data_IF_999863409085
#
_entry.id   IF_999863409085
#
_cell.length_a   1.000
_cell.length_b   1.000
_cell.length_c   1.000
_cell.angle_alpha   90.00
_cell.angle_beta   90.00
_cell.angle_gamma   90.00
#
_symmetry.space_group_name_H-M   'P 1'
#
loop_
_entity.id
_entity.type
_entity.pdbx_description
1 polymer ?
#
# COMPACT_ATOMS: atom_id res chain seq x y z
N UNK A 1 -4.09 -41.77 -15.97
CA UNK A 1 -4.29 -40.51 -16.14
C UNK A 1 -3.00 -39.26 -15.42
N UNK A 2 -2.17 -39.22 -16.43
CA UNK A 2 -0.88 -39.20 -15.93
C UNK A 2 0.22 -37.73 -16.82
N UNK A 3 -0.45 -37.77 -18.08
CA UNK A 3 0.27 -36.80 -18.51
C UNK A 3 -0.09 -35.43 -18.76
N UNK A 4 -0.38 -35.09 -18.04
CA UNK A 4 -1.14 -33.47 -18.35
C UNK A 4 -0.68 -32.46 -17.36
N UNK A 5 0.83 -32.85 -16.43
CA UNK A 5 1.13 -31.76 -15.29
C UNK A 5 2.70 -31.54 -16.24
N UNK A 6 3.27 -31.99 -17.52
CA UNK A 6 4.57 -31.87 -17.80
C UNK A 6 4.46 -30.61 -18.70
N UNK A 7 3.08 -30.00 -19.02
CA UNK A 7 2.89 -29.32 -20.03
C UNK A 7 3.24 -27.51 -19.39
N UNK A 8 3.14 -27.17 -18.33
CA UNK A 8 3.38 -26.20 -17.67
C UNK A 8 4.36 -25.05 -17.10
N UNK A 9 5.43 -26.16 -16.82
CA UNK A 9 7.04 -25.47 -16.43
C UNK A 9 7.91 -25.08 -17.60
N UNK A 10 7.19 -25.30 -18.96
CA UNK A 10 8.14 -25.17 -19.96
C UNK A 10 7.92 -23.60 -20.57
N UNK A 11 7.42 -22.69 -19.92
CA UNK A 11 6.51 -21.37 -20.49
C UNK A 11 7.27 -20.46 -19.56
N UNK A 12 8.27 -20.51 -19.05
CA UNK A 12 8.84 -19.66 -17.62
C UNK A 12 10.33 -19.29 -18.31
N UNK A 13 10.66 -20.04 -19.36
CA UNK A 13 12.36 -19.92 -19.63
C UNK A 13 12.96 -18.77 -21.23
N UNK A 14 11.49 -18.00 -21.33
CA UNK A 14 11.99 -17.21 -22.58
C UNK A 14 12.48 -15.38 -22.31
N UNK A 15 12.90 -15.20 -21.02
CA UNK A 15 13.27 -13.89 -21.20
C UNK A 15 14.87 -13.35 -20.56
N UNK A 16 15.67 -14.08 -21.25
CA UNK A 16 16.79 -13.83 -21.06
C UNK A 16 17.10 -12.98 -22.15
N UNK A 17 16.81 -11.64 -21.73
CA UNK A 17 17.20 -10.57 -22.48
C UNK A 17 18.94 -10.37 -22.63
N UNK A 18 19.16 -10.93 -23.68
CA UNK A 18 20.98 -10.55 -23.63
C UNK A 18 21.28 -9.22 -23.45
N UNK A 19 21.87 -9.01 -22.79
CA UNK A 19 22.66 -7.23 -22.32
C UNK A 19 23.79 -7.23 -23.33
N UNK A 20 23.47 -6.51 -24.18
CA UNK A 20 24.46 -5.95 -25.50
C UNK A 20 25.42 -4.77 -24.73
N UNK A 21 26.67 -4.92 -24.13
CA UNK A 21 27.89 -4.58 -23.65
C UNK A 21 28.24 -3.06 -24.57
N UNK A 22 27.39 -1.77 -24.70
CA UNK A 22 27.60 -0.59 -25.44
C UNK A 22 29.00 0.34 -24.33
N UNK A 23 29.75 0.74 -25.28
CA UNK A 23 30.79 1.19 -25.11
C UNK A 23 30.99 2.68 -24.40
N UNK A 24 31.15 2.70 -23.29
CA UNK A 24 31.33 4.05 -21.94
C UNK A 24 30.96 5.18 -22.38
N UNK A 25 30.23 5.75 -22.58
CA UNK A 25 30.02 7.12 -21.87
C UNK A 25 29.28 7.17 -20.43
N UNK A 26 30.14 7.90 -19.40
CA UNK A 26 29.57 7.92 -18.59
C UNK A 26 27.89 7.97 -18.26
N UNK A 27 26.77 7.16 -17.83
CA UNK A 27 25.85 6.99 -18.12
C UNK A 27 25.27 8.20 -17.08
N UNK A 28 24.65 8.92 -17.87
CA UNK A 28 23.89 10.20 -17.18
C UNK A 28 22.87 9.42 -16.11
N UNK A 29 22.85 9.86 -14.96
CA UNK A 29 22.30 8.70 -14.25
C UNK A 29 20.46 9.40 -14.00
N UNK A 30 19.90 8.04 -13.81
CA UNK A 30 18.17 8.27 -14.71
C UNK A 30 17.83 9.22 -13.35
N UNK A 31 16.61 10.07 -14.20
CA UNK A 31 16.06 11.35 -13.12
C UNK A 31 15.34 10.20 -12.12
N UNK A 32 14.86 9.34 -12.55
CA UNK A 32 14.05 8.24 -12.13
C UNK A 32 14.95 7.25 -11.37
N UNK A 33 14.48 6.87 -10.26
CA UNK A 33 15.19 6.04 -9.71
C UNK A 33 13.65 4.79 -8.78
N UNK A 34 13.45 3.68 -9.18
CA UNK A 34 11.90 2.69 -9.00
C UNK A 34 12.96 1.67 -8.60
N UNK A 35 12.31 1.31 -7.00
CA UNK A 35 12.43 0.70 -6.84
C UNK A 35 11.46 -0.36 -5.65
N UNK A 36 10.97 -1.79 -5.77
CA UNK A 36 9.78 -2.14 -4.84
C UNK A 36 10.03 -3.46 -4.63
N UNK A 37 9.18 -4.05 -3.91
CA UNK A 37 8.76 -5.56 -3.43
C UNK A 37 7.87 -6.09 -4.08
N UNK A 38 6.89 -6.96 -4.18
CA UNK A 38 6.05 -7.63 -4.50
C UNK A 38 6.19 -9.02 -3.66
N UNK A 39 5.41 -9.27 -2.46
CA UNK A 39 4.98 -10.62 -2.00
C UNK A 39 3.85 -10.96 -2.20
N UNK A 40 4.12 -12.54 -1.99
CA UNK A 40 3.25 -12.97 -2.00
C UNK A 40 3.24 -14.39 -0.61
N UNK A 41 2.38 -14.65 0.18
CA UNK A 41 2.47 -15.19 0.87
C UNK A 41 1.22 -16.29 1.34
N UNK A 42 1.23 -17.57 1.11
CA UNK A 42 0.30 -18.51 1.21
C UNK A 42 0.62 -19.31 2.78
N UNK A 43 -0.76 -19.46 3.19
CA UNK A 43 -0.42 -20.44 4.66
C UNK A 43 -2.13 -21.35 4.33
N UNK A 44 -1.42 -22.47 4.81
CA UNK A 44 -2.55 -23.49 5.21
C UNK A 44 -2.12 -24.13 6.28
N UNK A 45 -3.35 -24.43 7.14
CA UNK A 45 -3.11 -25.04 8.87
C UNK A 45 -4.10 -25.93 8.64
N UNK A 46 -4.01 -27.42 8.88
CA UNK A 46 -4.96 -28.70 9.01
C UNK A 46 -4.55 -29.06 10.10
N UNK A 47 -5.75 -29.37 10.92
CA UNK A 47 -5.91 -29.81 12.14
C UNK A 47 -6.91 -31.68 11.98
N UNK A 48 -6.37 -32.82 12.49
CA UNK A 48 -6.96 -33.61 12.52
C UNK A 48 -6.47 -34.55 13.70
N UNK A 49 -7.76 -34.71 14.54
CA UNK A 49 -7.80 -35.27 16.07
C UNK A 49 -6.57 -34.56 16.73
N UNK A 50 -6.73 -32.95 17.12
CA UNK A 50 -5.75 -32.25 17.62
C UNK A 50 -6.75 -31.86 18.78
N UNK A 51 -6.18 -32.28 19.72
CA UNK A 51 -7.04 -32.05 21.40
C UNK A 51 -7.02 -30.73 21.84
N UNK A 52 -5.62 -29.98 21.69
CA UNK A 52 -5.41 -28.25 22.12
C UNK A 52 -6.15 -27.59 21.13
N UNK A 53 -7.00 -28.03 19.82
CA UNK A 53 -8.39 -27.42 19.28
C UNK A 53 -7.03 -26.55 17.86
N UNK A 54 -8.25 -25.95 17.23
CA UNK A 54 -7.82 -25.60 16.17
C UNK A 54 -8.35 -25.51 14.88
N UNK A 55 -8.76 -24.67 13.98
CA UNK A 55 -9.59 -24.31 12.92
C UNK A 55 -8.78 -24.68 11.68
N UNK A 56 -9.07 -25.58 10.67
CA UNK A 56 -8.66 -25.48 9.18
C UNK A 56 -8.90 -24.07 8.25
N UNK A 57 -7.56 -23.52 8.51
CA UNK A 57 -7.36 -22.79 7.62
C UNK A 57 -6.55 -22.51 6.25
N UNK A 58 -6.82 -21.61 5.05
CA UNK A 58 -6.39 -21.21 4.36
C UNK A 58 -6.49 -20.01 4.17
N UNK A 59 -5.10 -19.28 3.70
CA UNK A 59 -5.12 -18.22 4.28
C UNK A 59 -3.84 -17.55 2.90
N UNK A 60 -3.90 -16.57 1.86
CA UNK A 60 -3.76 -16.02 1.31
C UNK A 60 -3.31 -13.99 1.16
N UNK A 61 -1.72 -13.53 1.02
CA UNK A 61 -1.84 -12.16 1.07
C UNK A 61 -1.02 -12.11 -0.11
N UNK A 62 -1.43 -10.80 -0.75
CA UNK A 62 -0.70 -10.18 -1.84
C UNK A 62 -0.45 -8.97 -1.26
N UNK A 63 0.87 -8.59 -2.14
CA UNK A 63 1.52 -7.22 -1.02
C UNK A 63 2.30 -6.23 -2.07
N UNK A 64 2.47 -4.82 -2.34
CA UNK A 64 2.82 -4.24 -3.20
C UNK A 64 3.60 -2.91 -2.44
N UNK A 65 5.04 -2.66 -2.41
CA UNK A 65 5.37 -1.56 -1.72
C UNK A 65 6.73 -1.16 -2.77
N UNK A 66 6.01 -0.28 -3.59
CA UNK A 66 7.08 0.84 -4.53
C UNK A 66 7.36 1.78 -4.31
N UNK A 67 9.01 2.14 -4.58
CA UNK A 67 9.21 3.59 -4.46
C UNK A 67 9.61 4.43 -5.50
N UNK A 68 8.82 5.42 -6.37
CA UNK A 68 9.43 6.53 -7.44
C UNK A 68 9.98 7.37 -7.33
N UNK A 69 11.01 7.26 -7.37
CA UNK A 69 12.02 8.84 -6.62
C UNK A 69 12.69 9.51 -7.97
N UNK A 70 12.22 10.46 -8.09
CA UNK A 70 12.70 11.95 -8.97
C UNK A 70 13.80 12.71 -8.80
N UNK A 71 14.76 13.09 -9.28
CA UNK A 71 15.66 13.79 -8.84
C UNK A 71 16.19 13.84 -10.03
N UNK A 72 16.05 15.91 -9.91
CA UNK A 72 16.52 16.33 -10.98
C UNK A 72 16.76 18.10 -10.66
N UNK A 73 17.94 18.71 -11.08
CA UNK A 73 18.13 19.80 -10.47
C UNK A 73 18.46 20.05 -8.68
N UNK A 74 17.60 21.14 -8.81
CA UNK A 74 17.16 21.48 -7.17
C UNK A 74 15.44 20.53 -6.46
N UNK A 75 14.95 19.89 -7.34
CA UNK A 75 13.47 18.98 -7.26
C UNK A 75 13.73 17.51 -7.22
N UNK A 76 13.07 17.45 -5.64
CA UNK A 76 13.10 15.76 -5.05
C UNK A 76 12.06 15.85 -5.35
N UNK A 77 11.62 14.53 -5.68
CA UNK A 77 10.23 13.95 -5.45
C UNK A 77 9.91 12.57 -5.16
N UNK A 78 10.03 12.11 -3.79
CA UNK A 78 9.90 10.99 -3.29
C UNK A 78 8.23 10.62 -3.49
N UNK A 79 7.22 9.01 -3.75
CA UNK A 79 6.65 8.78 -4.06
C UNK A 79 6.41 7.37 -4.18
N UNK A 80 5.76 7.08 -2.80
CA UNK A 80 5.53 5.44 -2.84
C UNK A 80 4.02 4.54 -2.60
N UNK A 81 3.76 3.46 -3.06
CA UNK A 81 2.77 2.76 -3.04
C UNK A 81 2.30 1.83 -2.15
N UNK A 82 1.80 1.58 -1.26
CA UNK A 82 1.42 0.53 -0.70
C UNK A 82 0.46 -0.26 -0.77
N UNK A 83 0.23 -1.33 -1.40
CA UNK A 83 -1.03 -2.29 -1.65
C UNK A 83 -0.70 -3.37 -1.11
N UNK A 84 -1.60 -4.05 -0.02
CA UNK A 84 -1.82 -4.76 0.91
C UNK A 84 -3.62 -5.27 0.52
N UNK A 85 -3.39 -6.57 0.21
CA UNK A 85 -4.88 -7.08 0.08
C UNK A 85 -4.74 -8.97 0.53
N UNK A 86 -5.70 -9.36 1.66
CA UNK A 86 -5.62 -10.96 2.31
C UNK A 86 -6.48 -11.30 2.50
N UNK A 87 -6.88 -12.51 2.16
CA UNK A 87 -7.99 -13.19 2.50
C UNK A 87 -8.13 -14.78 3.46
N UNK A 88 -8.72 -14.97 4.25
CA UNK A 88 -8.71 -16.20 4.91
C UNK A 88 -9.44 -17.09 5.24
N UNK A 89 -9.97 -18.00 4.71
CA UNK A 89 -11.32 -19.09 4.75
C UNK A 89 -10.68 -20.02 6.06
N UNK A 90 -11.58 -20.05 6.74
CA UNK A 90 -11.81 -20.70 8.21
C UNK A 90 -12.85 -21.64 8.33
N UNK A 91 -12.52 -23.01 8.32
CA UNK A 91 -13.17 -24.00 8.21
C UNK A 91 -14.84 -23.71 9.21
N UNK A 92 -16.02 -24.10 8.47
CA UNK A 92 -17.04 -23.98 9.48
C UNK A 92 -17.41 -22.19 10.07
N UNK A 93 -16.43 -20.93 10.06
CA UNK A 93 -16.16 -19.48 9.91
C UNK A 93 -16.36 -19.06 8.53
N UNK A 94 -16.22 -19.51 7.12
CA UNK A 94 -16.18 -18.74 5.99
C UNK A 94 -15.21 -18.19 5.78
N UNK A 95 -15.29 -16.87 4.54
CA UNK A 95 -14.04 -16.39 4.11
C UNK A 95 -14.29 -14.67 4.79
N UNK A 96 -13.07 -14.33 5.79
CA UNK A 96 -12.54 -13.06 6.14
C UNK A 96 -11.21 -12.77 5.81
N UNK A 97 -11.82 -11.25 5.51
CA UNK A 97 -10.51 -10.04 5.10
C UNK A 97 -9.25 -10.45 6.06
N UNK A 98 -8.56 -9.92 5.89
CA UNK A 98 -7.07 -10.04 6.58
C UNK A 98 -6.40 -9.30 6.97
N UNK A 99 -6.56 -8.63 5.54
CA UNK A 99 -5.78 -7.19 5.47
C UNK A 99 -6.54 -6.41 3.90
N UNK A 100 -6.37 -5.37 3.75
CA UNK A 100 -7.23 -4.64 2.59
C UNK A 100 -6.10 -3.28 3.01
N UNK A 101 -5.53 -2.89 2.60
CA UNK A 101 -5.22 -1.22 2.62
C UNK A 101 -4.58 -0.92 1.15
N UNK A 102 -4.63 0.45 0.83
CA UNK A 102 -4.21 1.33 -0.37
C UNK A 102 -3.51 2.06 0.32
N UNK A 103 -2.41 2.73 0.07
CA UNK A 103 -1.92 4.12 0.40
C UNK A 103 -0.65 4.36 -0.28
N UNK A 104 -0.68 5.96 -0.92
CA UNK A 104 -0.12 6.44 -1.10
C UNK A 104 0.81 7.12 -0.63
N UNK A 105 2.25 7.83 -0.65
CA UNK A 105 2.57 8.81 -0.07
C UNK A 105 3.37 9.34 -1.34
N UNK A 106 3.34 11.34 -0.96
CA UNK A 106 3.97 11.60 -2.21
C UNK A 106 4.65 13.01 -1.33
N UNK A 107 6.32 12.98 -1.52
CA UNK A 107 6.91 14.14 -1.02
C UNK A 107 7.70 15.01 -1.44
N UNK A 108 6.89 16.01 -2.41
CA UNK A 108 7.76 17.12 -3.49
C UNK A 108 9.22 17.80 -2.44
N UNK A 109 10.07 18.14 -3.17
CA UNK A 109 11.34 18.78 -2.41
C UNK A 109 11.65 20.40 -3.31
N UNK A 110 11.65 21.40 -3.22
CA UNK A 110 12.79 22.03 -3.64
C UNK A 110 13.96 22.44 -3.06
N UNK A 111 14.94 22.34 -3.48
CA UNK A 111 16.12 22.66 -3.06
C UNK A 111 16.64 24.22 -2.88
N UNK A 112 16.77 24.34 -1.56
CA UNK A 112 17.27 26.05 -1.17
C UNK A 112 18.16 26.06 -0.89
N UNK A 113 18.86 25.25 0.30
CA UNK A 113 20.26 24.95 1.09
C UNK A 113 20.59 23.58 0.98
N UNK A 114 21.56 23.41 1.37
CA UNK A 114 22.42 22.28 0.97
C UNK A 114 21.86 21.09 1.71
N UNK A 115 21.13 21.13 2.38
CA UNK A 115 20.49 20.14 3.14
C UNK A 115 19.07 20.68 3.65
N UNK A 116 18.29 22.04 3.20
CA UNK A 116 17.25 21.99 3.13
C UNK A 116 15.82 22.41 2.20
N UNK A 117 14.48 21.56 2.16
CA UNK A 117 14.33 22.23 0.55
C UNK A 117 12.65 22.56 1.27
N UNK A 118 11.93 23.39 0.80
CA UNK A 118 10.81 23.85 0.44
C UNK A 118 9.97 22.34 0.40
N UNK A 119 8.91 22.19 0.68
CA UNK A 119 8.27 20.61 0.55
C UNK A 119 6.98 20.94 0.46
N UNK A 120 5.86 19.95 -0.19
CA UNK A 120 4.97 19.82 0.14
C UNK A 120 4.50 18.37 -0.22
N UNK A 121 3.83 18.02 0.88
CA UNK A 121 3.36 16.54 1.07
C UNK A 121 1.81 16.22 0.44
N UNK A 122 1.55 14.62 0.08
CA UNK A 122 0.41 14.08 0.07
C UNK A 122 0.14 12.55 0.51
N UNK A 123 -0.43 12.79 1.67
CA UNK A 123 -0.69 10.82 2.40
C UNK A 123 -2.17 10.84 1.71
N UNK A 124 -2.47 9.62 0.94
CA UNK A 124 -4.06 9.20 0.67
C UNK A 124 -3.90 7.58 0.98
N UNK A 125 -5.08 7.39 2.09
CA UNK A 125 -5.34 6.27 2.17
C UNK A 125 -6.52 5.69 1.72
N UNK A 126 -6.71 4.16 1.50
CA UNK A 126 -7.79 3.63 1.48
C UNK A 126 -8.09 2.09 1.46
N UNK A 127 -8.69 1.43 1.80
CA UNK A 127 -9.32 0.40 1.23
C UNK A 127 -9.97 0.28 0.03
N UNK A 128 -9.87 -1.89 -0.28
CA UNK A 128 -10.63 -2.29 -1.88
C UNK A 128 -11.81 -2.40 -1.78
N UNK A 129 -12.07 -3.33 -0.58
CA UNK A 129 -13.19 -4.47 -0.62
C UNK A 129 -14.20 -3.77 1.10
N UNK A 130 -15.21 -4.60 1.34
CA UNK A 130 -15.89 -4.19 2.25
C UNK A 130 -15.17 -5.14 3.26
N UNK A 131 -15.57 -4.47 4.62
CA UNK A 131 -15.00 -5.13 5.68
C UNK A 131 -16.39 -5.58 6.50
N UNK A 132 -16.08 -6.76 7.60
CA UNK A 132 -16.97 -6.43 8.69
C UNK A 132 -16.41 -7.03 9.68
N UNK A 133 -17.46 -6.40 10.88
CA UNK A 133 -17.11 -7.01 12.31
C UNK A 133 -17.59 -8.19 12.30
N UNK A 134 -16.48 -9.74 12.34
CA UNK A 134 -16.71 -10.91 12.18
C UNK A 134 -17.37 -11.74 13.81
N UNK A 135 -17.13 -10.76 14.97
CA UNK A 135 -17.62 -11.34 16.33
C UNK A 135 -19.40 -10.97 16.58
N UNK A 136 -19.97 -10.40 15.16
CA UNK A 136 -21.12 -9.97 15.76
C UNK A 136 -22.14 -11.37 14.73
N UNK A 137 -23.07 -11.47 14.65
CA UNK A 137 -24.14 -12.39 14.14
C UNK A 137 -25.05 -11.39 13.71
N UNK A 138 -25.82 -11.03 13.15
CA UNK A 138 -25.61 -11.10 11.54
C UNK A 138 -24.12 -10.07 11.50
N UNK A 139 -23.23 -10.12 10.86
CA UNK A 139 -21.82 -9.83 10.24
C UNK A 139 -22.34 -8.27 10.01
N UNK A 140 -21.76 -7.15 10.64
CA UNK A 140 -22.14 -5.74 10.52
C UNK A 140 -21.00 -5.12 9.46
N UNK A 141 -21.16 -4.57 8.73
CA UNK A 141 -19.97 -3.39 7.84
C UNK A 141 -19.47 -2.48 8.98
N UNK A 142 -18.43 -2.86 8.59
CA UNK A 142 -17.59 -1.85 9.55
C UNK A 142 -16.66 -0.80 8.84
N UNK A 143 -16.79 -1.25 6.94
CA UNK A 143 -15.62 -0.60 6.24
C UNK A 143 -16.37 -0.63 5.00
N UNK A 144 -16.15 -0.13 3.49
CA UNK A 144 -16.15 -0.60 2.50
C UNK A 144 -15.21 -0.06 1.17
N UNK A 145 -15.32 0.03 -0.22
CA UNK A 145 -14.63 0.84 -0.65
C UNK A 145 -14.85 2.26 -0.30
N UNK A 146 -13.30 2.96 -0.53
CA UNK A 146 -13.41 4.34 -0.90
C UNK A 146 -14.32 5.23 0.48
N UNK A 147 -14.43 3.82 1.42
CA UNK A 147 -15.33 4.60 3.46
C UNK A 147 -14.01 3.78 4.60
N UNK A 148 -13.73 4.23 5.55
CA UNK A 148 -13.01 5.61 4.91
C UNK A 148 -12.20 5.73 3.95
N UNK A 149 -12.36 7.04 3.18
CA UNK A 149 -10.96 7.38 2.49
C UNK A 149 -10.22 8.72 3.48
N UNK A 150 -9.06 8.45 3.40
CA UNK A 150 -8.34 9.42 4.33
C UNK A 150 -7.29 10.18 3.09
N UNK A 151 -7.11 11.68 2.61
CA UNK A 151 -6.31 12.57 2.09
C UNK A 151 -5.99 13.83 3.27
N UNK A 152 -4.40 13.38 3.65
CA UNK A 152 -3.80 14.34 4.00
C UNK A 152 -2.60 15.01 3.02
N UNK A 153 -2.75 16.03 3.48
CA UNK A 153 -1.37 17.48 2.58
C UNK A 153 -1.43 18.77 3.16
N UNK A 154 -0.16 18.25 2.77
CA UNK A 154 0.24 20.27 3.44
C UNK A 154 1.73 20.60 2.94
N UNK A 155 2.12 22.09 2.73
CA UNK A 155 3.24 22.60 2.82
C UNK A 155 3.73 22.26 3.52
N UNK A 156 5.82 22.32 3.85
CA UNK A 156 6.46 21.98 4.87
C UNK A 156 7.93 22.32 4.48
N UNK A 157 8.50 22.16 5.44
CA UNK A 157 10.03 21.75 5.61
C UNK A 157 10.51 20.71 5.48
N UNK A 158 11.70 20.12 4.31
CA UNK A 158 12.13 19.21 4.64
C UNK A 158 13.46 19.38 4.88
N UNK A 159 14.26 18.82 5.71
CA UNK A 159 15.77 18.65 6.14
C UNK A 159 16.16 16.68 6.45
N UNK A 160 17.01 17.00 4.87
CA UNK A 160 17.41 15.99 4.00
C UNK A 160 19.11 15.66 4.13
N UNK A 161 19.67 14.96 5.06
CA UNK A 161 21.24 14.99 4.65
C UNK A 161 21.58 14.07 4.47
N UNK A 162 20.95 12.97 4.44
CA UNK A 162 21.27 11.76 3.09
C UNK A 162 20.15 10.72 2.99
N UNK A 163 20.26 9.83 2.01
CA UNK A 163 18.65 8.97 1.63
C UNK A 163 18.11 8.60 3.01
N UNK A 164 19.03 7.94 4.22
CA UNK A 164 18.55 6.98 5.09
C UNK A 164 17.87 8.09 6.04
N UNK A 165 18.56 9.89 6.46
CA UNK A 165 18.07 9.89 7.33
C UNK A 165 17.27 11.77 6.54
N UNK A 166 15.82 11.46 7.09
CA UNK A 166 14.66 12.57 6.61
C UNK A 166 13.88 13.20 7.50
N UNK A 167 13.56 14.55 7.67
CA UNK A 167 12.94 15.09 8.68
C UNK A 167 12.35 15.86 7.94
N UNK A 168 10.59 15.97 7.99
CA UNK A 168 10.20 16.74 7.12
C UNK A 168 8.93 16.85 8.29
N UNK A 169 8.60 18.89 8.29
CA UNK A 169 8.04 19.71 9.57
C UNK A 169 6.84 19.78 8.66
N UNK A 170 5.97 19.40 8.87
CA UNK A 170 4.66 21.14 7.72
C UNK A 170 3.67 20.90 9.04
N UNK A 171 3.19 22.46 9.32
CA UNK A 171 2.75 22.88 10.58
C UNK A 171 1.20 23.60 10.23
N UNK A 172 1.24 23.23 8.79
CA UNK A 172 -0.45 23.85 8.44
C UNK A 172 -1.05 22.50 7.21
N UNK A 173 -1.31 21.44 8.14
CA UNK A 173 -1.61 20.07 7.46
C UNK A 173 -3.04 20.11 7.04
N UNK A 174 -3.74 19.94 6.19
CA UNK A 174 -5.19 19.39 5.93
C UNK A 174 -5.53 18.45 5.88
N UNK A 175 -6.67 17.72 6.48
CA UNK A 175 -7.25 16.29 6.13
C UNK A 175 -8.27 16.13 5.70
N UNK A 176 -8.79 15.91 4.34
CA UNK A 176 -10.38 15.14 4.38
C UNK A 176 -10.39 13.73 4.93
N UNK A 177 -11.44 12.99 5.21
CA UNK A 177 -12.39 12.38 5.56
C UNK A 177 -13.32 11.70 4.61
N UNK A 178 -13.05 10.78 4.02
CA UNK A 178 -14.09 10.80 2.92
C UNK A 178 -15.25 9.05 3.23
N UNK A 179 -16.49 9.23 3.19
CA UNK A 179 -17.16 8.19 3.45
C UNK A 179 -17.95 7.90 2.79
N UNK A 180 -18.93 6.93 2.74
CA UNK A 180 -20.44 6.53 1.83
C UNK A 180 -21.62 6.98 2.83
N UNK A 181 -22.59 6.83 2.74
CA UNK A 181 -23.73 6.99 3.26
C UNK A 181 -24.02 6.21 4.49
N UNK A 182 -23.39 4.83 4.09
CA UNK A 182 -23.65 3.60 5.20
C UNK A 182 -22.50 4.16 6.53
N UNK A 183 -21.56 4.64 6.51
CA UNK A 183 -20.64 5.24 7.32
C UNK A 183 -20.60 6.85 7.84
N UNK A 184 -21.78 7.17 7.59
CA UNK A 184 -21.99 8.85 7.54
C UNK A 184 -22.30 8.81 9.53
N UNK A 185 -21.49 9.56 9.99
CA UNK A 185 -21.58 9.65 11.43
C UNK A 185 -20.62 8.76 12.32
N UNK A 186 -19.80 8.23 11.29
CA UNK A 186 -18.13 7.41 10.94
C UNK A 186 -17.22 7.90 10.78
N UNK A 187 -15.80 7.37 11.99
CA UNK A 187 -14.85 7.95 11.29
C UNK A 187 -14.36 9.20 11.27
N UNK A 188 -14.68 10.05 12.27
CA UNK A 188 -14.90 11.35 12.53
C UNK A 188 -15.77 12.78 11.74
N UNK A 189 -16.71 11.69 10.65
CA UNK A 189 -17.69 12.51 9.92
C UNK A 189 -18.86 12.87 10.27
N UNK A 190 -19.64 13.64 10.39
CA UNK A 190 -20.59 14.28 11.07
C UNK A 190 -21.99 13.48 10.54
N UNK A 191 -23.15 12.94 11.32
CA UNK A 191 -24.20 12.63 10.65
C UNK A 191 -24.89 12.77 9.91
N UNK A 192 -24.95 12.28 8.54
CA UNK A 192 -25.82 13.29 7.60
C UNK A 192 -24.67 13.46 6.39
N UNK A 193 -23.41 13.60 7.20
CA UNK A 193 -22.39 14.42 5.98
C UNK A 193 -21.49 13.10 5.15
N UNK A 194 -20.58 12.96 4.34
CA UNK A 194 -19.97 12.08 3.52
C UNK A 194 -18.90 12.64 3.62
N UNK A 195 -18.40 13.56 4.00
CA UNK A 195 -16.76 14.44 4.28
C UNK A 195 -16.48 15.43 5.57
N UNK A 196 -15.52 14.96 5.88
CA UNK A 196 -14.76 16.04 6.96
C UNK A 196 -13.91 16.52 6.60
N UNK A 197 -13.29 17.59 6.97
CA UNK A 197 -12.04 18.48 6.45
C UNK A 197 -11.44 18.45 8.20
N UNK A 198 -10.00 18.74 8.02
CA UNK A 198 -9.69 19.53 9.51
C UNK A 198 -8.59 19.95 8.77
N UNK A 199 -7.82 20.96 9.71
CA UNK A 199 -6.54 21.98 9.33
C UNK A 199 -5.83 21.22 11.21
#
# INVERSE_FOLDING_TARGET
>A
MRKSFLGFLLLFSVLSFSQEKKDSIAPVPPKWKVTGLFTFLFNQSTFTNWKAGGDNTVAGNIGVNYDFNYKSGKWNWDNRIISVYGLSSIKDAGVRKTSDRFEYNSLLGLKFNKYWFFSYFLNFKTQYTRGFDYKKTPRLPISDFFSPAYLTFGPGMLWKRSDDITINIAPATARFTFVNNEFSGKYGVDPGENVKFAL
#
